data_IF_041002113610
#
_entry.id   IF_041002113610
#
_cell.length_a   1.000
_cell.length_b   1.000
_cell.length_c   1.000
_cell.angle_alpha   90.00
_cell.angle_beta   90.00
_cell.angle_gamma   90.00
#
_symmetry.space_group_name_H-M   'P 1'
#
loop_
_entity.id
_entity.type
_entity.pdbx_description
1 polymer ?
#
# COMPACT_ATOMS: atom_id res chain seq x y z
N UNK A 1 -5.02 5.97 8.89
CA UNK A 1 -4.34 5.64 9.93
C UNK A 1 -3.93 4.30 9.42
N UNK A 2 -2.85 3.55 9.52
CA UNK A 2 -2.55 2.08 9.23
C UNK A 2 -1.38 1.52 9.58
N UNK A 3 -0.33 0.86 9.24
CA UNK A 3 0.85 0.37 9.25
C UNK A 3 0.64 -0.83 7.86
N UNK A 4 1.43 0.03 6.73
CA UNK A 4 1.59 -0.86 5.66
C UNK A 4 2.78 -1.31 4.93
N UNK A 5 3.13 -2.28 4.79
CA UNK A 5 4.83 -2.09 4.65
C UNK A 5 5.12 -3.35 3.29
N UNK A 6 5.81 -3.33 2.36
CA UNK A 6 6.52 -3.79 1.36
C UNK A 6 8.41 -3.70 1.82
N UNK A 7 8.44 -5.43 1.05
CA UNK A 7 9.73 -5.45 1.51
C UNK A 7 10.15 -7.31 0.77
N UNK A 8 11.18 -6.83 -0.21
CA UNK A 8 11.87 -7.61 -1.39
C UNK A 8 13.15 -7.76 -0.66
N UNK A 9 13.15 -9.68 -0.59
CA UNK A 9 14.41 -9.61 -0.39
C UNK A 9 14.33 -11.62 -1.09
N UNK A 10 15.95 -11.73 -1.35
CA UNK A 10 16.22 -12.95 -2.19
C UNK A 10 14.91 -13.66 -2.93
N UNK A 11 14.80 -13.12 -4.19
CA UNK A 11 13.89 -13.11 -5.64
C UNK A 11 12.44 -12.95 -4.94
N UNK A 12 12.18 -12.51 -3.41
CA UNK A 12 10.88 -12.88 -3.44
C UNK A 12 10.18 -11.12 -2.67
N UNK A 13 9.12 -10.81 -3.09
CA UNK A 13 9.07 -9.45 -2.64
C UNK A 13 7.74 -9.66 -1.51
N UNK A 14 7.12 -9.15 -0.37
CA UNK A 14 5.67 -9.10 0.23
C UNK A 14 5.70 -8.21 0.33
N UNK A 15 4.01 -8.28 0.51
CA UNK A 15 3.45 -6.65 1.44
C UNK A 15 2.69 -7.43 1.81
N UNK A 16 2.81 -6.51 3.00
CA UNK A 16 1.95 -6.98 4.75
C UNK A 16 1.38 -5.06 5.20
N UNK A 17 0.18 -5.77 5.59
CA UNK A 17 -0.72 -4.37 6.90
C UNK A 17 -1.57 -5.12 7.78
N UNK A 18 -1.62 -4.34 8.77
CA UNK A 18 -2.54 -4.38 9.72
C UNK A 18 -4.29 -4.24 9.18
N UNK A 19 -5.12 -4.84 9.95
CA UNK A 19 -6.25 -4.97 9.46
C UNK A 19 -7.68 -3.96 10.41
N UNK A 20 -6.99 -3.05 11.07
CA UNK A 20 -7.49 -2.27 12.18
C UNK A 20 -7.98 -0.71 10.72
N UNK A 21 -9.56 -0.45 10.87
CA UNK A 21 -10.22 0.42 10.21
C UNK A 21 -10.65 1.45 11.75
N UNK A 22 -10.41 2.68 11.82
CA UNK A 22 -10.99 3.75 12.79
C UNK A 22 -11.61 4.59 12.03
N UNK A 23 -12.52 5.12 13.06
CA UNK A 23 -13.16 6.12 12.81
C UNK A 23 -13.43 7.25 13.44
N UNK A 24 -12.87 8.47 13.19
CA UNK A 24 -12.23 9.19 14.54
C UNK A 24 -11.72 8.19 15.90
N UNK A 25 -12.41 8.00 17.02
CA UNK A 25 -12.50 7.44 18.33
C UNK A 25 -12.78 6.29 18.36
N UNK A 26 -13.32 5.51 17.38
CA UNK A 26 -13.96 4.18 17.53
C UNK A 26 -13.02 3.53 16.46
N UNK A 27 -12.68 1.85 17.12
CA UNK A 27 -12.12 0.80 16.39
C UNK A 27 -12.83 -0.06 15.48
N UNK A 28 -12.98 -0.41 14.48
CA UNK A 28 -13.36 -1.23 13.86
C UNK A 28 -12.35 -2.66 13.58
N UNK A 29 -12.23 -3.51 14.10
CA UNK A 29 -11.48 -5.00 14.67
C UNK A 29 -12.34 -5.52 13.01
N UNK A 30 -10.86 -6.67 12.58
CA UNK A 30 -11.20 -7.59 11.94
C UNK A 30 -12.22 -8.67 12.51
N UNK A 31 -12.68 -8.71 13.74
CA UNK A 31 -13.83 -10.04 14.32
C UNK A 31 -15.32 -8.94 14.25
N UNK A 32 -15.30 -7.73 13.65
CA UNK A 32 -17.02 -6.96 13.14
C UNK A 32 -16.77 -6.92 11.68
N UNK A 33 -15.87 -6.83 10.84
CA UNK A 33 -15.71 -6.26 9.50
C UNK A 33 -15.53 -8.07 8.78
N UNK A 34 -16.68 -8.15 7.96
CA UNK A 34 -16.25 -8.51 6.55
C UNK A 34 -15.09 -8.97 5.86
N UNK A 35 -14.49 -7.70 5.25
CA UNK A 35 -13.63 -7.59 4.19
C UNK A 35 -12.54 -6.68 5.39
N UNK A 36 -11.69 -6.76 6.32
CA UNK A 36 -11.22 -6.10 6.81
C UNK A 36 -9.71 -6.18 6.11
N UNK A 37 -9.36 -6.00 5.09
CA UNK A 37 -8.04 -5.90 3.69
C UNK A 37 -7.87 -4.13 3.65
N UNK A 38 -6.46 -4.03 3.44
CA UNK A 38 -5.98 -2.87 3.33
C UNK A 38 -5.48 -3.13 1.89
N UNK A 39 -5.64 -4.16 1.28
CA UNK A 39 -5.05 -4.25 0.44
C UNK A 39 -5.98 -5.21 -0.99
N UNK A 40 -6.03 -4.80 -2.42
CA UNK A 40 -6.65 -5.46 -3.25
C UNK A 40 -5.49 -6.23 -4.06
N UNK A 41 -6.50 -7.67 -4.72
CA UNK A 41 -5.33 -8.46 -5.68
C UNK A 41 -6.17 -8.32 -6.97
N UNK A 42 -5.67 -8.08 -8.07
CA UNK A 42 -5.84 -7.92 -9.48
C UNK A 42 -4.19 -9.24 -10.06
N UNK A 43 -5.17 -10.10 -10.48
CA UNK A 43 -3.81 -11.10 -10.88
C UNK A 43 -2.73 -11.42 -10.33
N UNK A 44 -1.44 -11.21 -10.61
CA UNK A 44 -0.51 -10.79 -10.62
C UNK A 44 0.19 -9.69 -9.70
N UNK A 45 -0.82 -8.58 -9.55
CA UNK A 45 -0.82 -7.29 -8.99
C UNK A 45 -1.61 -6.88 -7.32
N UNK A 46 -0.59 -6.97 -6.62
CA UNK A 46 -1.20 -6.21 -5.02
C UNK A 46 -0.84 -4.40 -4.68
N UNK A 47 -2.31 -4.48 -4.21
CA UNK A 47 -2.52 -2.79 -4.00
C UNK A 47 -2.60 -2.78 -2.48
N UNK A 48 -1.81 -2.23 -1.88
CA UNK A 48 -1.87 -1.89 -0.32
C UNK A 48 -1.98 -0.23 -0.49
N UNK A 49 -3.41 0.16 0.20
CA UNK A 49 -3.78 1.68 0.01
C UNK A 49 -3.47 2.13 2.03
N UNK A 50 -3.27 3.47 1.92
CA UNK A 50 -3.34 4.28 3.17
C UNK A 50 -4.18 5.29 2.56
N UNK A 51 -4.75 5.80 3.93
CA UNK A 51 -5.20 6.99 4.25
C UNK A 51 -7.02 6.75 4.41
N UNK A 52 -8.00 7.65 3.46
CA UNK A 52 -9.06 7.30 4.01
C UNK A 52 -9.95 5.36 3.06
N UNK A 53 -10.31 5.17 4.02
CA UNK A 53 -11.09 3.73 3.47
C UNK A 53 -12.06 3.88 2.37
N UNK A 54 -12.79 4.71 2.04
CA UNK A 54 -13.11 4.92 0.67
C UNK A 54 -12.64 5.07 -0.57
N UNK A 55 -10.99 5.04 -0.38
CA UNK A 55 -10.28 4.95 -1.48
C UNK A 55 -10.23 3.39 -2.09
N UNK A 56 -10.11 2.68 -0.84
CA UNK A 56 -10.22 1.04 -1.46
C UNK A 56 -11.21 0.78 -2.31
N UNK A 57 -12.37 1.61 -1.82
CA UNK A 57 -13.47 0.86 -2.50
C UNK A 57 -13.84 1.44 -4.06
N UNK A 58 -13.15 2.67 -3.69
CA UNK A 58 -13.18 3.25 -4.97
C UNK A 58 -11.94 2.52 -6.06
N UNK A 59 -10.91 2.42 -5.46
CA UNK A 59 -9.88 1.89 -6.27
C UNK A 59 -10.35 0.62 -6.82
N UNK A 60 -10.81 -0.50 -5.54
CA UNK A 60 -11.22 -1.94 -6.29
C UNK A 60 -12.74 -1.55 -7.65
N UNK A 61 -13.48 -0.71 -7.26
CA UNK A 61 -14.41 -0.62 -8.15
C UNK A 61 -13.82 0.05 -9.65
N UNK A 62 -12.52 0.62 -10.05
CA UNK A 62 -12.00 1.48 -10.86
C UNK A 62 -11.24 -0.11 -11.31
N UNK A 63 -10.36 -0.87 -10.72
CA UNK A 63 -9.72 -1.47 -11.25
C UNK A 63 -10.45 -3.10 -11.80
N UNK A 64 -11.67 -3.15 -11.25
CA UNK A 64 -13.03 -4.25 -11.42
C UNK A 64 -13.18 -4.23 -12.95
N UNK A 65 -13.74 -2.81 -13.22
CA UNK A 65 -14.22 -2.86 -14.25
C UNK A 65 -13.21 -2.72 -15.55
N UNK A 66 -11.70 -2.48 -15.59
CA UNK A 66 -10.80 -3.04 -16.55
C UNK A 66 -10.79 -4.26 -16.68
N UNK A 67 -11.06 -4.49 -17.98
CA UNK A 67 -10.88 -5.71 -18.75
C UNK A 67 -9.57 -6.50 -18.70
N UNK A 68 -8.46 -5.48 -18.83
CA UNK A 68 -7.24 -6.13 -18.82
C UNK A 68 -6.18 -4.77 -18.29
N UNK A 69 -5.61 -4.77 -16.86
CA UNK A 69 -4.54 -3.86 -16.50
C UNK A 69 -3.29 -3.63 -17.24
N UNK A 70 -2.68 -2.54 -17.14
CA UNK A 70 -1.63 -2.51 -18.18
C UNK A 70 -0.17 -3.42 -16.87
N UNK A 71 0.89 -3.58 -17.98
CA UNK A 71 2.06 -4.37 -17.42
C UNK A 71 2.63 -3.00 -16.34
N UNK A 72 2.53 -2.85 -14.87
CA UNK A 72 2.88 -1.74 -14.64
C UNK A 72 4.54 -2.53 -13.78
N UNK A 73 5.08 -2.42 -14.91
CA UNK A 73 6.48 -2.82 -14.54
C UNK A 73 7.74 -1.94 -14.25
N UNK A 74 7.66 -0.66 -14.65
CA UNK A 74 8.41 0.48 -13.93
C UNK A 74 8.05 1.91 -13.87
N UNK A 75 8.68 2.65 -13.17
CA UNK A 75 7.95 4.21 -12.64
C UNK A 75 7.08 4.58 -14.17
N UNK A 76 7.69 4.62 -14.73
CA UNK A 76 7.18 5.65 -16.17
C UNK A 76 5.35 4.92 -15.78
N UNK A 77 5.15 3.63 -16.57
CA UNK A 77 4.26 3.04 -16.89
C UNK A 77 3.51 3.31 -15.54
N UNK A 78 4.01 3.29 -14.00
CA UNK A 78 2.67 3.49 -12.85
C UNK A 78 2.31 4.73 -13.10
N UNK A 79 3.11 5.69 -13.21
CA UNK A 79 3.05 6.60 -13.29
C UNK A 79 1.67 7.60 -14.82
N UNK A 80 2.22 6.96 -15.23
CA UNK A 80 1.10 7.16 -16.08
C UNK A 80 -0.16 6.50 -16.38
N UNK A 81 -0.17 5.14 -15.62
CA UNK A 81 -1.59 4.74 -15.18
C UNK A 81 -2.27 5.03 -14.24
N UNK A 82 -1.70 5.92 -13.23
CA UNK A 82 -2.40 6.85 -12.21
C UNK A 82 -2.45 8.52 -12.45
N UNK A 83 -1.75 8.63 -13.70
CA UNK A 83 -2.01 10.13 -14.14
C UNK A 83 -3.46 10.19 -14.96
N UNK A 84 -3.90 8.87 -15.41
CA UNK A 84 -5.28 8.60 -15.86
C UNK A 84 -6.30 8.03 -15.17
N UNK A 85 -6.03 7.21 -14.03
CA UNK A 85 -6.72 7.15 -13.04
C UNK A 85 -7.35 8.37 -11.86
N UNK A 86 -6.03 9.52 -12.08
CA UNK A 86 -7.10 10.76 -11.40
C UNK A 86 -8.07 11.36 -12.36
N UNK A 87 -7.80 11.19 -13.35
CA UNK A 87 -9.06 11.65 -14.33
C UNK A 87 -10.35 11.00 -13.90
N UNK A 88 -10.26 9.88 -13.50
CA UNK A 88 -11.66 9.06 -13.38
C UNK A 88 -11.94 9.67 -11.66
N UNK A 89 -10.65 9.09 -11.27
CA UNK A 89 -11.53 9.94 -9.75
C UNK A 89 -11.87 11.28 -9.29
N UNK A 90 -11.57 12.41 -10.10
CA UNK A 90 -12.34 13.22 -10.37
C UNK A 90 -13.54 13.21 -10.95
N UNK A 91 -13.52 12.85 -11.97
CA UNK A 91 -15.03 12.81 -12.87
C UNK A 91 -16.30 12.06 -12.46
N UNK A 92 -15.65 10.38 -12.44
CA UNK A 92 -16.49 9.56 -12.04
C UNK A 92 -16.74 9.55 -10.34
N UNK A 93 -15.71 10.10 -9.54
CA UNK A 93 -15.66 9.79 -7.94
C UNK A 93 -16.00 10.67 -7.41
N UNK A 94 -15.94 12.00 -7.90
CA UNK A 94 -15.80 13.61 -7.27
C UNK A 94 -15.00 13.64 -6.64
N UNK A 95 -13.74 13.13 -6.60
CA UNK A 95 -12.42 13.42 -5.93
C UNK A 95 -12.34 14.91 -5.56
N UNK A 96 -11.68 15.62 -4.35
CA UNK A 96 -11.77 16.39 -4.05
C UNK A 96 -10.11 16.67 -4.60
N UNK A 97 -9.46 16.82 -5.14
CA UNK A 97 -8.52 16.72 -5.82
C UNK A 97 -7.09 17.77 -4.65
N UNK A 98 -8.08 19.13 -3.84
CA UNK A 98 -7.45 20.05 -3.50
C UNK A 98 -6.99 19.34 -1.94
N UNK A 99 -5.19 19.24 -1.45
CA UNK A 99 -4.73 18.89 -0.11
C UNK A 99 -4.05 19.97 0.36
N UNK A 100 -3.17 20.49 -0.28
CA UNK A 100 -2.88 22.22 0.35
C UNK A 100 -2.48 22.90 -0.95
N UNK A 101 -3.01 23.94 -0.72
CA UNK A 101 -2.63 25.54 -1.54
C UNK A 101 -1.47 25.20 -2.07
N UNK A 102 -0.48 25.20 -1.49
CA UNK A 102 0.90 25.39 -1.99
C UNK A 102 1.23 24.19 -3.18
N UNK A 103 0.46 22.68 -3.18
CA UNK A 103 0.72 21.68 -4.18
C UNK A 103 0.73 22.11 -5.68
N UNK A 104 2.02 21.57 -6.26
CA UNK A 104 2.76 22.28 -7.86
C UNK A 104 1.32 21.27 -8.48
N UNK A 105 0.79 20.37 -7.90
CA UNK A 105 -0.36 19.49 -8.76
C UNK A 105 -1.43 19.47 -8.03
N UNK A 106 -2.51 18.73 -8.97
CA UNK A 106 -3.45 18.15 -7.77
C UNK A 106 -3.14 16.65 -7.01
N UNK A 107 -3.82 16.73 -5.86
CA UNK A 107 -3.84 15.62 -5.04
C UNK A 107 -4.65 14.27 -5.22
N UNK A 108 -4.26 13.31 -5.16
CA UNK A 108 -4.99 12.11 -5.29
C UNK A 108 -5.67 11.43 -4.16
N UNK A 109 -5.27 11.96 -3.16
CA UNK A 109 -5.35 11.95 -1.31
C UNK A 109 -5.06 10.51 -1.00
N UNK A 110 -4.18 9.43 -1.75
CA UNK A 110 -4.06 8.25 -1.57
C UNK A 110 -2.22 7.99 -1.32
N UNK A 111 -1.85 7.36 -0.40
CA UNK A 111 -0.30 6.59 -0.91
C UNK A 111 -0.68 5.14 -0.67
N UNK A 112 0.16 4.54 -1.68
CA UNK A 112 0.04 2.87 -1.76
C UNK A 112 0.72 2.73 -2.16
N UNK A 113 1.07 1.10 -2.03
CA UNK A 113 1.96 0.04 -2.54
C UNK A 113 1.63 -0.35 -3.78
N UNK A 114 2.22 -0.82 -4.57
CA UNK A 114 2.16 -1.85 -5.62
C UNK A 114 3.38 -2.80 -5.51
N UNK A 115 2.55 -4.11 -5.35
CA UNK A 115 3.75 -5.40 -5.40
C UNK A 115 3.16 -6.21 -6.49
N UNK A 116 4.31 -6.34 -7.97
CA UNK A 116 4.01 -7.72 -8.75
C UNK A 116 5.48 -8.57 -8.53
N UNK A 117 5.28 -9.20 -9.79
CA UNK A 117 6.03 -9.73 -10.19
C UNK A 117 7.53 -8.95 -10.73
N UNK A 118 7.65 -7.67 -11.11
CA UNK A 118 8.40 -6.56 -11.29
C UNK A 118 9.80 -6.40 -10.25
N UNK A 119 8.56 -5.82 -9.46
CA UNK A 119 9.24 -5.08 -8.36
C UNK A 119 8.69 -4.60 -6.90
N UNK A 120 8.48 -3.87 -5.90
CA UNK A 120 7.71 -2.82 -4.83
C UNK A 120 8.11 -1.48 -5.29
N UNK A 121 6.54 -0.88 -5.41
CA UNK A 121 6.89 0.44 -6.03
C UNK A 121 6.54 1.16 -4.72
N UNK A 122 6.44 2.69 -4.42
CA UNK A 122 5.03 3.12 -3.90
C UNK A 122 4.54 4.73 -4.78
N UNK A 123 3.52 4.61 -4.53
CA UNK A 123 2.53 5.53 -5.55
C UNK A 123 2.05 7.11 -4.23
N UNK A 124 2.23 8.08 -4.14
CA UNK A 124 2.12 9.37 -3.16
C UNK A 124 1.10 10.28 -3.91
N UNK A 125 0.43 11.00 -2.68
CA UNK A 125 -0.63 12.12 -3.14
C UNK A 125 -0.57 12.65 -4.24
N UNK A 126 0.64 12.85 -4.90
CA UNK A 126 0.68 14.12 -6.06
C UNK A 126 1.26 13.08 -7.10
N UNK A 127 1.11 11.73 -6.97
CA UNK A 127 1.42 10.77 -8.01
C UNK A 127 3.35 10.22 -8.03
N UNK A 128 3.74 10.94 -7.46
CA UNK A 128 5.21 10.12 -7.47
C UNK A 128 5.10 9.04 -7.06
N UNK A 129 6.42 8.58 -7.92
CA UNK A 129 6.44 6.95 -8.24
C UNK A 129 7.92 6.79 -7.34
N UNK A 130 8.01 6.18 -6.40
CA UNK A 130 9.37 5.26 -6.32
C UNK A 130 9.51 3.50 -6.42
N UNK A 131 10.56 3.07 -7.02
CA UNK A 131 10.96 1.94 -7.25
C UNK A 131 11.73 1.12 -5.48
N UNK A 132 11.02 0.58 -5.15
CA UNK A 132 12.18 0.45 -4.05
C UNK A 132 13.19 -0.81 -4.16
N UNK A 133 14.21 -0.69 -3.49
CA UNK A 133 15.61 -2.03 -3.93
C UNK A 133 15.10 -2.84 -2.75
N UNK A 134 14.49 -2.72 -1.56
CA UNK A 134 14.58 -3.52 0.04
C UNK A 134 13.39 -3.61 0.51
N UNK A 135 13.30 -2.40 1.35
CA UNK A 135 11.81 -2.12 1.99
C UNK A 135 11.30 -1.17 2.06
N UNK A 136 10.09 -0.80 2.39
CA UNK A 136 9.39 0.70 2.90
C UNK A 136 8.75 0.45 3.71
N UNK A 137 7.62 1.42 4.15
CA UNK A 137 6.49 1.40 4.84
C UNK A 137 5.72 2.74 4.96
N UNK A 138 4.22 2.58 5.10
CA UNK A 138 3.44 4.05 5.03
C UNK A 138 2.29 3.44 5.75
N UNK A 139 2.06 4.65 6.50
CA UNK A 139 0.87 4.52 6.91
C UNK A 139 1.35 5.04 8.24
N UNK A 140 0.15 5.58 9.71
CA UNK A 140 0.70 6.15 10.74
C UNK A 140 1.73 4.93 12.13
N UNK A 141 2.12 3.80 11.38
CA UNK A 141 2.70 2.72 12.04
C UNK A 141 3.82 2.79 11.29
N UNK A 142 3.65 3.64 9.91
CA UNK A 142 5.24 3.27 9.01
C UNK A 142 6.77 3.50 9.75
N UNK A 143 7.14 4.66 10.52
CA UNK A 143 8.29 4.90 11.52
C UNK A 143 8.36 3.64 12.31
N UNK A 144 7.62 3.35 12.82
CA UNK A 144 8.38 1.94 13.66
C UNK A 144 8.12 0.79 12.94
N UNK A 145 7.79 0.59 11.71
CA UNK A 145 7.52 -0.44 11.28
C UNK A 145 9.22 -0.60 10.50
N UNK A 146 9.75 0.82 9.59
CA UNK A 146 10.59 1.04 9.13
C UNK A 146 12.12 0.82 10.33
N UNK A 147 11.83 1.41 10.91
CA UNK A 147 12.74 0.77 12.05
C UNK A 147 13.24 -0.23 12.52
N UNK A 148 12.06 -1.24 12.63
CA UNK A 148 12.12 -2.43 13.01
C UNK A 148 12.44 -3.27 11.96
N UNK A 149 11.88 -2.95 10.42
CA UNK A 149 12.59 -3.53 9.35
C UNK A 149 14.01 -3.31 8.98
N UNK A 150 14.58 -2.07 9.74
CA UNK A 150 15.89 -1.85 9.30
C UNK A 150 16.68 -2.63 9.86
N UNK A 151 15.95 -3.20 11.71
CA UNK A 151 17.47 -3.67 12.38
C UNK A 151 17.21 -5.04 11.89
N UNK A 152 15.89 -5.57 11.08
CA UNK A 152 15.89 -7.09 10.88
C UNK A 152 16.40 -7.50 9.38
N UNK A 153 16.59 -6.56 8.73
CA UNK A 153 16.95 -6.66 7.27
C UNK A 153 17.92 -7.93 7.19
N UNK A 154 19.09 -7.88 7.80
CA UNK A 154 20.53 -8.23 7.49
C UNK A 154 20.47 -9.29 8.30
N UNK A 155 19.33 -9.99 9.51
CA UNK A 155 19.46 -10.79 10.06
C UNK A 155 18.48 -11.82 9.53
N UNK A 156 17.47 -11.84 8.47
CA UNK A 156 16.58 -12.55 8.40
C UNK A 156 16.35 -12.46 6.48
N UNK A 157 16.09 -13.78 6.27
CA UNK A 157 16.45 -14.45 4.68
C UNK A 157 14.84 -13.95 3.94
N UNK A 158 13.92 -13.86 5.54
CA UNK A 158 12.75 -13.90 4.41
C UNK A 158 12.09 -13.08 4.25
N UNK A 159 11.51 -12.18 2.94
CA UNK A 159 10.65 -11.16 2.81
C UNK A 159 9.51 -11.26 4.11
N UNK A 160 8.94 -12.30 4.30
CA UNK A 160 7.80 -12.23 4.60
C UNK A 160 7.76 -11.95 6.37
N UNK A 161 8.95 -12.23 6.78
CA UNK A 161 9.16 -12.70 8.21
C UNK A 161 9.52 -11.14 8.48
N UNK A 162 10.54 -10.34 7.37
CA UNK A 162 10.89 -8.99 7.60
C UNK A 162 9.66 -7.86 7.33
N UNK A 163 8.35 -8.45 6.46
CA UNK A 163 7.61 -7.78 6.81
C UNK A 163 6.79 -8.10 7.57
N UNK A 164 6.71 -8.98 8.53
CA UNK A 164 5.89 -9.70 9.89
C UNK A 164 6.34 -8.42 10.48
N UNK A 165 7.79 -8.37 11.13
CA UNK A 165 7.87 -8.29 11.96
C UNK A 165 7.65 -6.29 12.00
N UNK A 166 7.85 -5.73 10.74
CA UNK A 166 7.85 -4.26 10.78
C UNK A 166 6.20 -3.92 11.08
N UNK A 167 5.36 -4.72 10.55
CA UNK A 167 3.85 -4.79 11.07
C UNK A 167 3.91 -4.72 12.26
N UNK A 168 4.42 -5.73 13.05
CA UNK A 168 4.13 -5.95 14.63
C UNK A 168 4.55 -4.58 15.14
N UNK A 169 5.47 -3.73 14.42
CA UNK A 169 6.24 -2.93 15.86
C UNK A 169 5.14 -1.36 15.24
N UNK A 170 4.67 -1.29 13.92
CA UNK A 170 3.40 -0.38 14.19
C UNK A 170 1.77 -1.01 14.77
N UNK A 171 1.91 -2.60 14.84
CA UNK A 171 0.73 -2.87 15.85
C UNK A 171 0.63 -2.13 16.95
N UNK A 172 2.58 -2.31 18.26
CA UNK A 172 2.31 -2.24 18.99
C UNK A 172 2.43 -1.11 19.61
N UNK A 173 3.04 -0.06 18.60
CA UNK A 173 3.41 1.90 19.55
C UNK A 173 2.31 2.31 18.66
N UNK A 174 1.65 2.13 17.36
CA UNK A 174 0.50 2.99 16.81
C UNK A 174 -0.77 2.39 17.10
N UNK A 175 -1.43 3.75 17.67
CA UNK A 175 -3.41 2.98 18.64
C UNK A 175 -4.20 3.09 17.12
N UNK A 176 -3.55 2.99 15.86
CA UNK A 176 -4.38 2.76 14.71
C UNK A 176 -4.34 1.95 13.68
N UNK A 177 -3.28 1.06 14.53
CA UNK A 177 -2.88 -0.25 14.04
C UNK A 177 -3.20 -1.73 15.12
N UNK A 178 -4.01 -2.52 14.29
CA UNK A 178 -4.07 -3.73 15.11
C UNK A 178 -4.01 -5.55 14.44
N UNK A 179 -4.13 -6.42 15.02
CA UNK A 179 -3.82 -7.30 14.52
C UNK A 179 -5.57 -7.61 13.98
N UNK A 180 -5.57 -8.69 13.00
CA UNK A 180 -4.47 -9.94 12.58
C UNK A 180 -3.66 -8.61 11.37
N UNK A 181 -2.48 -9.26 11.24
CA UNK A 181 -1.97 -9.38 9.75
C UNK A 181 -2.12 -9.86 8.74
N UNK A 182 -2.41 -8.95 7.89
CA UNK A 182 -2.43 -9.90 6.22
C UNK A 182 -1.29 -9.49 5.39
N UNK A 183 -0.89 -10.63 4.51
CA UNK A 183 0.50 -10.80 3.78
C UNK A 183 0.02 -11.27 2.58
N UNK A 184 0.88 -11.05 1.39
CA UNK A 184 1.19 -11.71 -0.38
C UNK A 184 2.47 -11.74 -0.22
N UNK A 185 2.54 -13.11 -0.54
CA UNK A 185 4.01 -13.17 -1.29
C UNK A 185 4.09 -13.56 -2.74
N UNK A 186 5.62 -12.74 -3.40
CA UNK A 186 4.74 -12.80 -4.87
C UNK A 186 6.28 -12.78 -5.39
N UNK A 187 6.36 -14.10 -6.28
CA UNK A 187 7.87 -14.30 -6.61
C UNK A 187 8.31 -13.58 -7.71
N UNK A 188 9.49 -12.49 -7.84
CA UNK A 188 9.75 -11.75 -8.60
C UNK A 188 10.62 -12.29 -9.98
N UNK A 189 10.51 -11.99 -10.89
CA UNK A 189 11.63 -12.42 -11.78
C UNK A 189 12.61 -11.78 -11.94
N UNK A 190 13.70 -12.60 -12.87
CA UNK A 190 14.92 -12.30 -12.47
C UNK A 190 15.03 -11.27 -13.57
N UNK A 191 15.61 -9.94 -13.31
CA UNK A 191 16.09 -8.69 -14.12
C UNK A 191 17.24 -9.30 -14.82
#
# INVERSE_FOLDING_TARGET
MSTLVVVKKNGVACIAADTLTCFGNKKLSASYDAFPTKMLSVGDLYIGLVGSAAHNLVVESLLSNKKKLPKLNNRLKIFEFFRKLHSQLKDDYFLNPKEDDEDPYESTQMDLFIVNRYGIFGVFSLREVFEYKQFWAIGSGGEFALGAMYAAYDNFDSAEEIAKIGVKAGIEFDDSSAAPIEYYNIDLIDN
#
